data_IF_095430349750
#
_entry.id   IF_095430349750
#
_cell.length_a   1.000
_cell.length_b   1.000
_cell.length_c   1.000
_cell.angle_alpha   90.00
_cell.angle_beta   90.00
_cell.angle_gamma   90.00
#
_symmetry.space_group_name_H-M   'P 1'
#
loop_
_entity.id
_entity.type
_entity.pdbx_description
1 polymer ?
#
# COMPACT_ATOMS: atom_id res chain seq x y z
N UNK A 1 -0.68 -14.54 -1.09
CA UNK A 1 0.67 -14.22 -1.76
C UNK A 1 1.36 -13.30 -2.11
N UNK A 2 2.37 -12.77 -1.62
CA UNK A 2 3.00 -11.61 -2.47
C UNK A 2 3.07 -11.99 -4.26
N UNK A 3 2.70 -10.51 -5.03
CA UNK A 3 3.23 -11.21 -6.11
C UNK A 3 4.59 -10.47 -6.55
N UNK A 4 5.12 -10.50 -7.92
CA UNK A 4 6.23 -9.55 -8.40
C UNK A 4 6.16 -8.16 -8.17
N UNK A 5 6.82 -7.29 -8.41
CA UNK A 5 6.80 -6.09 -8.38
C UNK A 5 6.01 -5.62 -9.70
N UNK A 6 6.61 -6.16 -10.64
CA UNK A 6 6.31 -5.77 -12.12
C UNK A 6 4.31 -5.98 -11.93
N UNK A 7 4.15 -6.74 -11.36
CA UNK A 7 2.50 -7.06 -11.44
C UNK A 7 1.89 -6.38 -10.81
N UNK A 8 2.61 -5.83 -9.41
CA UNK A 8 2.01 -5.04 -8.80
C UNK A 8 1.94 -3.08 -9.36
N UNK A 9 2.80 -3.40 -10.65
CA UNK A 9 3.19 -1.91 -11.32
C UNK A 9 1.53 -1.96 -12.41
N UNK A 10 1.63 -3.03 -12.82
CA UNK A 10 0.54 -3.09 -13.45
C UNK A 10 -1.16 -2.24 -12.47
N UNK A 11 -1.06 -3.43 -11.76
CA UNK A 11 -2.38 -3.25 -10.97
C UNK A 11 -2.50 -1.84 -10.52
N UNK A 12 -1.73 -0.95 -10.11
CA UNK A 12 -1.22 0.54 -9.54
C UNK A 12 -1.76 1.18 -10.85
N UNK A 13 -1.22 1.07 -11.80
CA UNK A 13 -1.17 1.42 -13.44
C UNK A 13 -3.24 1.60 -13.56
N UNK A 14 -3.68 0.31 -13.57
CA UNK A 14 -4.63 0.69 -13.60
C UNK A 14 -5.97 1.10 -12.95
N UNK A 15 -5.46 0.83 -11.60
CA UNK A 15 -6.30 1.59 -10.19
C UNK A 15 -6.06 3.19 -10.13
N UNK A 16 -5.03 3.58 -10.91
CA UNK A 16 -4.90 5.35 -10.74
C UNK A 16 -5.13 5.51 -12.35
N UNK A 17 -4.84 5.21 -13.22
CA UNK A 17 -5.33 5.26 -14.85
C UNK A 17 -3.80 5.61 -15.61
N UNK A 18 -2.42 5.61 -14.57
CA UNK A 18 -1.48 5.73 -15.19
C UNK A 18 -0.38 5.21 -14.03
N UNK A 19 1.00 4.73 -15.07
CA UNK A 19 2.12 4.51 -13.85
C UNK A 19 2.79 5.83 -13.87
N UNK A 20 3.24 6.18 -12.45
CA UNK A 20 4.08 7.45 -11.84
C UNK A 20 5.20 6.52 -10.86
N UNK A 21 5.81 7.96 -10.90
CA UNK A 21 7.59 7.49 -9.99
C UNK A 21 6.76 7.77 -8.40
N UNK A 22 5.96 7.99 -8.17
CA UNK A 22 4.51 8.04 -6.86
C UNK A 22 4.41 6.87 -6.57
N UNK A 23 3.77 6.24 -7.50
CA UNK A 23 2.91 4.68 -7.42
C UNK A 23 4.36 4.10 -7.05
N UNK A 24 5.88 3.99 -7.56
CA UNK A 24 6.78 3.23 -7.64
C UNK A 24 7.57 3.00 -5.99
N UNK A 25 7.32 4.66 -5.75
CA UNK A 25 7.80 4.39 -4.03
C UNK A 25 6.64 4.24 -3.29
N UNK A 26 5.59 4.34 -3.46
CA UNK A 26 4.33 3.78 -2.48
C UNK A 26 4.31 2.20 -2.42
N UNK A 27 4.25 1.46 -3.86
CA UNK A 27 4.41 -0.51 -3.60
C UNK A 27 5.52 -0.60 -3.31
N UNK A 28 6.87 0.12 -3.47
CA UNK A 28 8.13 -0.22 -2.57
C UNK A 28 7.86 -0.15 -0.89
N UNK A 29 7.54 0.82 -0.85
CA UNK A 29 7.27 1.28 0.72
C UNK A 29 6.39 0.26 1.54
N UNK A 30 5.16 -0.07 0.60
CA UNK A 30 4.16 -1.28 1.34
C UNK A 30 5.19 -2.80 1.13
N UNK A 31 5.36 -2.96 0.30
CA UNK A 31 6.18 -4.24 -0.22
C UNK A 31 7.16 -4.58 0.90
N UNK A 32 8.04 -3.08 1.51
CA UNK A 32 9.29 -3.64 2.54
C UNK A 32 8.42 -3.25 4.24
N UNK A 33 7.31 -2.55 4.34
CA UNK A 33 6.96 -2.42 5.44
C UNK A 33 6.05 -3.85 5.48
N UNK A 34 5.54 -4.57 4.99
CA UNK A 34 4.73 -6.17 5.03
C UNK A 34 5.90 -6.65 5.45
N UNK A 35 7.16 -6.79 4.32
CA UNK A 35 8.10 -7.74 4.66
C UNK A 35 8.71 -7.93 5.90
N UNK A 36 9.02 -6.62 6.44
CA UNK A 36 9.60 -5.93 8.11
C UNK A 36 8.54 -6.95 8.99
N UNK A 37 7.49 -6.85 8.79
CA UNK A 37 6.26 -7.63 9.76
C UNK A 37 6.08 -8.86 9.63
N UNK A 38 6.76 -9.66 8.78
CA UNK A 38 6.62 -11.11 8.27
C UNK A 38 5.01 -11.64 7.85
N UNK A 39 4.48 -10.44 6.77
CA UNK A 39 3.47 -10.96 6.17
C UNK A 39 3.83 -11.23 5.16
N UNK A 40 2.80 -12.20 5.09
CA UNK A 40 3.28 -13.25 3.47
C UNK A 40 2.25 -12.98 2.40
N UNK A 41 1.08 -12.80 3.11
CA UNK A 41 -0.39 -12.92 2.00
C UNK A 41 -0.92 -11.22 2.56
N UNK A 42 -0.50 -10.20 2.84
CA UNK A 42 -1.40 -8.78 3.11
C UNK A 42 -2.90 -8.79 3.22
N UNK A 43 -3.44 -9.11 1.16
CA UNK A 43 -4.49 -8.99 1.28
C UNK A 43 -5.31 -10.25 1.06
N UNK A 44 -4.38 -11.35 1.95
CA UNK A 44 -5.17 -12.74 1.48
C UNK A 44 -5.61 -13.05 3.20
N UNK A 45 -4.54 -14.58 3.44
CA UNK A 45 -4.87 -14.52 4.74
C UNK A 45 -4.42 -14.12 6.06
N UNK A 46 -3.76 -12.95 5.93
CA UNK A 46 -3.34 -12.31 6.99
C UNK A 46 -4.19 -10.90 6.91
N UNK A 47 -5.18 -10.85 5.84
CA UNK A 47 -5.57 -9.45 6.26
C UNK A 47 -6.09 -8.46 6.98
N UNK A 48 -6.41 -9.24 8.22
CA UNK A 48 -7.12 -8.87 9.44
C UNK A 48 -5.73 -8.05 10.72
N UNK A 49 -4.77 -8.40 10.17
CA UNK A 49 -3.73 -8.77 10.84
C UNK A 49 -3.05 -7.18 10.15
N UNK A 50 -3.12 -6.24 9.35
CA UNK A 50 -2.67 -5.43 9.49
C UNK A 50 -3.51 -4.05 9.30
N UNK A 51 -3.37 -2.89 9.70
CA UNK A 51 -3.43 -1.79 9.60
C UNK A 51 -2.68 -0.80 8.77
N UNK A 52 -3.02 0.28 7.98
CA UNK A 52 -1.96 1.22 7.53
C UNK A 52 -2.69 2.80 7.55
N UNK A 53 -1.39 3.82 8.26
CA UNK A 53 -1.34 4.96 8.17
C UNK A 53 -0.77 5.34 7.19
N UNK A 54 -1.56 6.47 6.22
CA UNK A 54 -1.06 7.18 5.21
C UNK A 54 -0.90 8.39 5.44
N UNK A 55 -0.04 9.43 5.30
CA UNK A 55 0.37 10.67 6.35
C UNK A 55 0.15 12.18 4.94
N UNK A 56 -0.56 11.99 3.89
CA UNK A 56 -0.75 12.39 2.71
C UNK A 56 -1.46 11.96 1.67
N UNK A 57 -2.10 12.91 0.16
CA UNK A 57 -3.10 12.38 -0.54
C UNK A 57 -2.34 12.67 -1.93
N UNK A 58 -1.36 11.61 -2.01
CA UNK A 58 -0.48 11.80 -3.61
C UNK A 58 -0.20 10.38 -3.68
N UNK A 59 0.16 10.49 -5.46
CA UNK A 59 0.03 9.21 -5.80
C UNK A 59 0.75 7.78 -5.41
N UNK A 60 1.50 8.01 -4.74
CA UNK A 60 2.24 7.23 -3.68
C UNK A 60 1.34 6.84 -2.69
N UNK A 61 0.38 7.35 -1.83
CA UNK A 61 -0.26 6.55 -0.99
C UNK A 61 -1.38 5.96 -1.75
N UNK A 62 -1.62 5.54 -3.31
CA UNK A 62 -2.94 5.08 -4.08
C UNK A 62 -2.03 3.60 -4.19
N UNK A 63 -0.84 3.61 -4.06
CA UNK A 63 -0.08 1.93 -4.55
C UNK A 63 -0.03 1.06 -2.83
N UNK A 64 -0.35 1.98 -1.97
CA UNK A 64 -0.42 1.11 -0.52
C UNK A 64 -1.64 0.66 -0.18
N UNK A 65 -2.29 0.31 -0.90
CA UNK A 65 -3.89 -0.41 -0.57
C UNK A 65 -3.81 -1.85 -1.70
N UNK A 66 -2.82 -1.50 -2.73
CA UNK A 66 -2.66 -2.15 -4.00
C UNK A 66 -2.08 -3.77 -3.75
N UNK A 67 -1.19 -2.90 -2.63
CA UNK A 67 -0.10 -4.13 -1.92
C UNK A 67 -0.65 -4.95 -0.62
N UNK A 68 -1.23 -4.03 0.27
CA UNK A 68 -1.50 -4.24 1.53
C UNK A 68 -3.16 -4.57 1.58
N UNK A 69 -3.89 -4.23 0.38
CA UNK A 69 -5.19 -4.71 0.87
C UNK A 69 -5.98 -4.18 1.96
N UNK A 70 -5.36 -2.94 2.72
CA UNK A 70 -5.89 -2.26 3.43
C UNK A 70 -6.50 -0.69 2.89
N UNK A 71 -7.89 -0.73 2.75
CA UNK A 71 -8.93 -0.03 2.06
C UNK A 71 -9.74 0.51 3.66
N UNK A 72 -9.40 2.08 3.46
CA UNK A 72 -10.50 2.85 3.93
C UNK A 72 -12.10 2.55 4.29
N UNK A 73 -12.53 1.86 3.47
CA UNK A 73 -14.04 1.49 3.35
C UNK A 73 -13.94 0.13 4.28
N UNK A 74 -12.90 -0.75 4.69
CA UNK A 74 -12.99 -1.92 5.47
C UNK A 74 -12.42 -1.16 7.08
N UNK A 75 -11.92 -0.17 7.11
CA UNK A 75 -11.25 0.68 8.36
C UNK A 75 -10.20 -0.11 8.55
N UNK A 76 -9.40 -0.07 7.58
CA UNK A 76 -7.70 -1.02 7.62
C UNK A 76 -6.94 0.21 7.22
N UNK A 77 -7.00 1.17 6.39
CA UNK A 77 -6.55 2.50 5.81
C UNK A 77 -6.82 3.50 7.15
N UNK A 78 -6.15 4.18 7.24
CA UNK A 78 -6.16 5.52 8.19
C UNK A 78 -5.44 6.42 7.40
N UNK A 79 -6.53 7.57 7.01
CA UNK A 79 -5.99 9.02 6.37
C UNK A 79 -5.39 9.97 7.51
N UNK A 80 -4.23 10.46 7.04
CA UNK A 80 -3.55 11.47 8.67
C UNK A 80 -3.15 12.58 7.78
N UNK A 81 -3.51 13.30 7.28
CA UNK A 81 -3.53 14.63 6.51
C UNK A 81 -1.73 15.27 7.36
N UNK A 82 -0.98 15.27 7.33
CA UNK A 82 0.68 16.29 7.42
C UNK A 82 1.13 16.37 6.57
N UNK A 83 0.96 16.54 5.30
CA UNK A 83 1.91 16.68 4.25
C UNK A 83 2.90 15.79 3.73
N UNK A 84 3.48 14.24 4.68
CA UNK A 84 4.66 14.04 4.41
C UNK A 84 4.14 12.59 4.27
N UNK A 85 5.04 12.23 2.79
CA UNK A 85 4.97 11.34 2.31
C UNK A 85 5.98 9.83 3.33
N UNK A 86 5.03 9.89 4.03
CA UNK A 86 5.08 8.73 4.75
C UNK A 86 4.07 7.49 4.78
N UNK A 87 4.14 6.27 5.84
CA UNK A 87 2.96 5.46 5.84
C UNK A 87 3.78 4.21 7.38
N UNK A 88 2.77 4.79 7.91
CA UNK A 88 2.91 3.43 9.37
C UNK A 88 2.09 2.26 8.85
N UNK A 89 3.11 0.93 8.93
CA UNK A 89 2.59 -0.98 9.06
C UNK A 89 2.40 -0.69 9.90
N UNK A 90 1.28 -1.50 10.92
CA UNK A 90 1.04 -2.07 12.13
C UNK A 90 0.25 -3.03 12.28
#
# INVERSE_FOLDING_TARGET
MLKPLSEYEILAEQAHGHLCAGQILGLRMALFGVKLLGIEDPAGADRKRLVTYIEIDRCATDAIPIVTGCRLGKRALKFRDFGKVAATFC
#
